data_IF_807866511737
#
_entry.id   IF_807866511737
#
_cell.length_a   1.000
_cell.length_b   1.000
_cell.length_c   1.000
_cell.angle_alpha   90.00
_cell.angle_beta   90.00
_cell.angle_gamma   90.00
#
_symmetry.space_group_name_H-M   'P 1'
#
loop_
_entity.id
_entity.type
_entity.pdbx_description
1 polymer ?
#
# COMPACT_ATOMS: atom_id res chain seq x y z
N UNK A 1 3.62 -5.30 53.26
CA UNK A 1 3.03 -3.98 52.32
C UNK A 1 3.48 -4.11 50.95
N UNK A 2 2.07 -3.39 49.91
CA UNK A 2 2.08 -3.63 48.82
C UNK A 2 3.97 -3.47 48.03
N UNK A 3 4.72 -4.09 47.66
CA UNK A 3 5.85 -4.04 46.35
C UNK A 3 5.88 -3.12 45.33
N UNK A 4 4.10 -2.66 45.01
CA UNK A 4 3.92 -2.12 43.67
C UNK A 4 4.13 -0.43 44.24
N UNK A 5 4.06 0.25 45.25
CA UNK A 5 4.26 1.40 45.35
C UNK A 5 5.55 2.14 45.94
N UNK A 6 6.53 0.93 46.49
CA UNK A 6 8.12 1.47 46.64
C UNK A 6 8.37 2.26 45.90
N UNK A 7 8.61 1.89 44.37
CA UNK A 7 9.63 2.92 43.44
C UNK A 7 8.36 4.06 43.49
N UNK A 8 6.95 4.49 43.77
CA UNK A 8 6.71 5.69 44.14
C UNK A 8 7.34 6.66 45.13
N UNK A 9 7.82 5.89 46.55
CA UNK A 9 8.04 6.62 47.93
C UNK A 9 9.49 6.68 47.13
N UNK A 10 10.52 5.70 46.55
CA UNK A 10 11.76 6.26 46.17
C UNK A 10 11.66 7.63 45.49
N UNK A 11 10.97 7.41 44.58
CA UNK A 11 10.76 9.50 43.80
C UNK A 11 10.63 10.19 44.44
N UNK A 12 9.75 9.83 45.22
CA UNK A 12 9.15 10.97 46.53
C UNK A 12 10.22 11.69 47.88
N UNK A 13 10.72 9.96 48.00
CA UNK A 13 12.53 10.51 49.11
C UNK A 13 12.99 11.66 48.09
N UNK A 14 13.69 10.98 46.78
CA UNK A 14 14.81 12.03 46.00
C UNK A 14 14.43 13.53 45.77
N UNK A 15 12.80 13.90 45.43
CA UNK A 15 11.99 14.92 45.39
C UNK A 15 12.04 15.80 47.09
N UNK A 16 11.78 15.18 48.37
CA UNK A 16 12.05 15.46 49.25
C UNK A 16 13.44 16.03 49.42
N UNK A 17 14.67 15.27 49.48
CA UNK A 17 16.24 15.69 49.49
C UNK A 17 16.37 16.62 48.83
N UNK A 18 15.90 16.95 47.16
CA UNK A 18 16.05 18.09 46.71
C UNK A 18 15.69 19.77 47.26
N UNK A 19 14.44 19.69 47.77
CA UNK A 19 13.89 20.80 48.27
C UNK A 19 14.16 20.64 50.17
N UNK A 20 14.89 19.69 50.06
CA UNK A 20 15.32 20.02 51.80
C UNK A 20 16.19 21.20 52.49
N UNK A 21 16.39 22.38 51.64
CA UNK A 21 17.13 23.06 51.95
C UNK A 21 16.30 24.34 51.17
N UNK A 22 15.76 23.99 50.81
CA UNK A 22 15.06 25.21 49.73
C UNK A 22 13.97 25.26 49.56
N UNK A 23 13.35 26.80 50.29
CA UNK A 23 12.06 26.86 50.10
C UNK A 23 11.32 27.54 48.55
N UNK A 24 12.08 27.77 47.44
CA UNK A 24 11.44 27.56 46.20
C UNK A 24 12.82 27.15 45.44
N UNK A 25 11.93 27.35 44.02
CA UNK A 25 12.84 26.19 43.00
C UNK A 25 14.06 26.84 42.56
N UNK A 26 14.14 28.31 42.68
CA UNK A 26 14.90 29.11 42.54
C UNK A 26 16.46 29.03 42.82
N UNK A 27 15.90 28.26 43.97
CA UNK A 27 17.43 28.16 45.31
C UNK A 27 17.97 26.79 44.68
N UNK A 28 17.33 25.79 44.03
CA UNK A 28 17.97 24.63 43.91
C UNK A 28 19.28 24.46 42.89
N UNK A 29 20.07 23.62 43.05
CA UNK A 29 21.03 24.02 42.15
C UNK A 29 20.94 23.20 41.28
N UNK A 30 21.71 23.62 39.66
CA UNK A 30 21.46 22.76 38.54
C UNK A 30 21.50 21.14 38.51
N UNK A 31 22.57 20.55 39.79
CA UNK A 31 22.12 19.18 39.98
C UNK A 31 21.41 19.17 40.11
N UNK A 32 20.77 19.36 41.39
CA UNK A 32 19.58 19.48 41.88
C UNK A 32 18.53 19.67 41.03
N UNK A 33 18.25 20.53 40.61
CA UNK A 33 16.82 20.85 39.32
C UNK A 33 16.87 19.04 38.35
N UNK A 34 18.30 18.94 37.69
CA UNK A 34 18.15 17.85 37.04
C UNK A 34 17.77 16.55 37.49
N UNK A 35 18.22 16.53 38.69
CA UNK A 35 18.16 15.04 39.77
C UNK A 35 16.41 14.87 39.85
N UNK A 36 15.98 16.34 40.33
CA UNK A 36 14.51 16.31 40.67
C UNK A 36 13.69 16.20 39.62
N UNK A 37 13.56 16.60 38.13
CA UNK A 37 13.11 16.68 36.84
C UNK A 37 13.39 14.94 36.71
N UNK A 38 14.73 14.72 36.48
CA UNK A 38 14.44 12.72 36.31
C UNK A 38 13.23 12.01 37.06
N UNK A 39 13.84 12.67 38.64
CA UNK A 39 12.99 11.58 39.69
C UNK A 39 11.18 12.34 39.43
N UNK A 40 11.21 13.41 38.83
CA UNK A 40 9.13 13.48 38.20
C UNK A 40 8.73 12.82 37.33
N UNK A 41 9.75 12.56 36.42
CA UNK A 41 9.85 11.71 34.80
C UNK A 41 9.70 10.44 35.61
N UNK A 42 10.54 9.49 36.00
CA UNK A 42 10.39 8.36 36.78
C UNK A 42 8.82 8.13 37.42
N UNK A 43 8.52 9.10 38.47
CA UNK A 43 7.03 9.32 39.34
C UNK A 43 5.91 8.89 38.09
N UNK A 44 6.27 9.85 37.28
CA UNK A 44 4.76 10.35 36.56
C UNK A 44 4.84 8.86 35.79
N UNK A 45 5.94 8.27 34.85
CA UNK A 45 5.98 6.76 33.95
C UNK A 45 5.20 5.34 35.11
N UNK A 46 5.79 5.37 36.35
CA UNK A 46 5.25 4.89 37.58
C UNK A 46 3.87 4.98 38.18
N UNK A 47 2.90 6.99 37.88
CA UNK A 47 1.68 6.96 38.06
C UNK A 47 1.21 6.55 36.78
N UNK A 48 1.63 6.44 36.12
CA UNK A 48 1.15 6.68 34.25
C UNK A 48 0.60 4.79 34.32
N UNK A 49 1.87 4.11 34.35
CA UNK A 49 1.61 2.34 34.73
C UNK A 49 0.55 2.03 35.73
N UNK A 50 0.23 2.87 36.69
CA UNK A 50 -0.90 2.19 37.59
C UNK A 50 -2.36 2.81 36.90
N UNK A 51 -2.45 4.06 36.19
CA UNK A 51 -3.31 4.38 35.42
C UNK A 51 -3.65 3.57 34.60
N UNK A 52 -3.00 3.10 33.84
CA UNK A 52 -3.20 2.07 32.30
C UNK A 52 -4.04 1.00 33.30
N UNK A 53 -3.30 0.36 34.58
CA UNK A 53 -3.84 -0.95 35.46
C UNK A 53 -5.19 -0.70 35.46
N UNK A 54 -5.40 0.68 36.34
CA UNK A 54 -6.96 0.86 36.86
C UNK A 54 -8.03 0.71 35.39
N UNK A 55 -7.71 1.98 34.51
CA UNK A 55 -8.04 2.07 33.33
C UNK A 55 -8.39 0.48 32.29
N UNK A 56 -7.65 -0.12 32.78
CA UNK A 56 -7.99 -2.15 32.08
C UNK A 56 -9.09 -2.80 33.28
N UNK A 57 -8.87 -2.40 34.14
CA UNK A 57 -9.93 -2.91 35.09
C UNK A 57 -11.47 -2.17 35.27
N UNK A 58 -11.32 -0.60 34.91
CA UNK A 58 -12.66 0.41 35.05
C UNK A 58 -13.09 -0.24 33.30
N UNK A 59 -12.03 -0.87 32.21
CA UNK A 59 -13.40 -0.83 31.15
C UNK A 59 -13.40 -2.52 31.11
N UNK A 60 -12.99 -3.06 32.02
CA UNK A 60 -13.76 -4.78 32.26
C UNK A 60 -15.01 -4.29 32.46
N UNK A 61 -15.10 -3.86 34.30
CA UNK A 61 -15.89 -3.57 34.58
C UNK A 61 -16.93 -2.36 33.87
N UNK A 62 -16.76 -2.17 32.88
CA UNK A 62 -17.86 -0.90 31.55
C UNK A 62 -17.98 -1.93 30.29
N UNK A 63 -17.68 -2.93 30.17
CA UNK A 63 -17.66 -3.92 29.07
C UNK A 63 -19.28 -3.79 28.65
N UNK A 64 -19.59 -3.74 27.07
CA UNK A 64 -21.02 -3.61 26.53
C UNK A 64 -21.98 -4.96 27.19
N UNK A 65 -21.74 -5.61 27.63
CA UNK A 65 -22.14 -7.18 28.36
C UNK A 65 -22.62 -6.90 29.12
N UNK A 66 -22.13 -6.02 29.91
CA UNK A 66 -22.96 -5.91 31.31
C UNK A 66 -24.16 -4.52 31.09
N UNK A 67 -24.64 -4.42 30.36
CA UNK A 67 -25.94 -3.51 29.58
C UNK A 67 -25.68 -2.10 30.85
N UNK A 68 -26.71 -2.19 31.49
CA UNK A 68 -26.82 -1.09 32.32
C UNK A 68 -26.26 -1.44 34.05
N UNK A 69 -25.39 -2.52 33.98
CA UNK A 69 -24.80 -3.23 35.02
C UNK A 69 -23.11 -2.59 34.87
N UNK A 70 -22.97 -1.87 33.94
CA UNK A 70 -22.00 -1.15 33.43
C UNK A 70 -21.08 -0.32 34.59
N UNK A 71 -20.40 -0.20 35.24
CA UNK A 71 -19.64 0.45 35.87
C UNK A 71 -19.54 2.38 35.69
N UNK A 72 -19.56 2.13 33.94
CA UNK A 72 -19.53 3.28 33.47
C UNK A 72 -20.68 3.85 33.48
N UNK A 73 -21.89 3.15 33.19
CA UNK A 73 -23.17 3.54 33.24
C UNK A 73 -23.96 4.32 34.29
N UNK A 74 -23.34 3.28 35.51
CA UNK A 74 -24.15 3.31 36.79
C UNK A 74 -23.13 4.52 37.78
N UNK A 75 -21.70 5.43 37.28
CA UNK A 75 -21.51 6.25 37.34
C UNK A 75 -21.90 7.46 36.53
N UNK A 76 -22.63 7.35 35.86
CA UNK A 76 -23.47 8.00 34.91
C UNK A 76 -22.79 9.15 33.98
N UNK A 77 -21.62 8.09 32.83
CA UNK A 77 -20.68 8.20 32.17
C UNK A 77 -21.23 7.37 30.95
N UNK A 78 -21.04 7.80 29.37
CA UNK A 78 -21.50 7.57 28.44
C UNK A 78 -20.70 5.70 27.83
N UNK A 79 -18.95 6.25 28.55
CA UNK A 79 -17.60 5.70 28.01
C UNK A 79 -16.74 5.05 29.74
N UNK A 80 -15.97 4.08 29.57
CA UNK A 80 -14.93 3.94 30.86
C UNK A 80 -14.16 5.51 30.28
N UNK A 81 -13.69 6.09 29.33
CA UNK A 81 -12.89 6.63 29.37
C UNK A 81 -13.28 8.46 29.25
N UNK A 82 -14.92 8.36 29.06
CA UNK A 82 -15.02 9.61 29.72
C UNK A 82 -15.15 9.27 31.29
N UNK A 83 -15.65 8.35 31.37
CA UNK A 83 -15.36 8.13 33.33
C UNK A 83 -14.43 8.64 33.69
N UNK A 84 -12.93 8.28 32.93
CA UNK A 84 -11.85 8.30 33.55
C UNK A 84 -11.29 9.86 33.56
N UNK A 85 -12.19 10.45 32.22
CA UNK A 85 -11.65 11.74 31.54
C UNK A 85 -11.74 12.80 32.88
N UNK A 86 -13.05 12.75 33.07
CA UNK A 86 -14.07 13.28 34.07
C UNK A 86 -13.25 13.21 35.40
N UNK A 87 -12.92 12.11 35.82
CA UNK A 87 -12.33 11.91 36.99
C UNK A 87 -10.85 12.26 37.46
N UNK A 88 -9.84 12.38 36.26
CA UNK A 88 -8.93 12.33 36.62
C UNK A 88 -8.05 13.93 35.60
N UNK A 89 -9.55 14.38 35.10
CA UNK A 89 -8.70 15.76 34.66
C UNK A 89 -8.00 15.62 33.07
N UNK A 90 -7.76 14.60 33.01
CA UNK A 90 -6.97 13.87 31.75
C UNK A 90 -7.97 14.49 30.24
N UNK A 91 -7.42 14.35 28.91
CA UNK A 91 -8.14 14.48 27.72
C UNK A 91 -9.22 13.26 27.38
N UNK A 92 -10.22 13.16 26.89
CA UNK A 92 -10.88 12.07 26.41
C UNK A 92 -10.12 10.94 25.43
N UNK A 93 -9.28 11.53 24.90
CA UNK A 93 -8.10 10.51 23.90
C UNK A 93 -6.82 10.20 24.74
N UNK A 94 -6.36 11.08 25.80
CA UNK A 94 -5.84 10.47 26.83
C UNK A 94 -6.05 9.52 28.04
N UNK A 95 -7.54 9.42 27.97
CA UNK A 95 -8.20 8.38 28.63
C UNK A 95 -8.22 6.64 28.38
N UNK A 96 -9.17 7.06 26.66
CA UNK A 96 -8.88 6.16 25.68
C UNK A 96 -8.19 5.49 25.29
N UNK A 97 -6.38 6.04 25.54
CA UNK A 97 -5.25 5.65 25.16
C UNK A 97 -5.07 4.59 26.26
N UNK A 98 -5.24 5.20 27.54
CA UNK A 98 -5.10 4.28 29.06
C UNK A 98 -6.01 3.34 28.98
N UNK A 99 -7.13 3.43 28.47
CA UNK A 99 -7.90 2.03 28.40
C UNK A 99 -7.12 0.94 27.60
N UNK A 100 -6.90 1.47 26.26
CA UNK A 100 -6.67 0.87 25.29
C UNK A 100 -4.98 0.45 25.47
N UNK A 101 -4.14 0.72 25.93
CA UNK A 101 -2.80 -0.07 25.90
C UNK A 101 -3.44 -0.90 27.21
N UNK A 102 -4.66 -0.72 28.49
CA UNK A 102 -4.81 -0.84 29.51
C UNK A 102 -5.17 -2.57 29.27
N UNK A 103 -6.32 -2.78 28.18
CA UNK A 103 -6.60 -3.43 27.60
C UNK A 103 -5.32 -4.75 27.15
N UNK A 104 -4.54 -4.06 26.26
CA UNK A 104 -3.34 -4.62 25.61
C UNK A 104 -2.38 -5.85 26.28
N UNK A 105 -2.02 -5.10 27.60
CA UNK A 105 -1.65 -5.75 28.42
C UNK A 105 -1.92 -5.97 30.05
N UNK A 106 -3.00 -5.92 30.45
CA UNK A 106 -4.16 -6.82 31.01
C UNK A 106 -3.83 -8.47 30.93
N UNK A 107 -3.93 -9.32 32.06
CA UNK A 107 -3.84 -9.91 32.20
C UNK A 107 -4.89 -10.93 31.53
N UNK A 108 -4.80 -11.89 30.89
CA UNK A 108 -6.19 -12.75 30.40
C UNK A 108 -6.78 -14.00 30.52
N UNK A 109 -7.96 -14.45 30.81
CA UNK A 109 -8.09 -15.65 30.88
C UNK A 109 -8.54 -16.68 29.92
N UNK A 110 -7.92 -17.59 29.51
CA UNK A 110 -8.44 -18.74 28.96
C UNK A 110 -9.81 -18.89 29.20
N UNK A 111 -10.61 -20.43 27.86
CA UNK A 111 -11.68 -20.66 28.12
C UNK A 111 -12.03 -21.55 29.40
N UNK A 112 -10.98 -22.04 30.09
CA UNK A 112 -10.98 -22.53 31.29
C UNK A 112 -10.87 -22.18 32.66
N UNK A 113 -10.73 -20.66 32.22
CA UNK A 113 -10.32 -19.59 33.22
C UNK A 113 -8.84 -19.62 34.28
N UNK A 114 -7.98 -20.29 33.69
CA UNK A 114 -6.42 -20.38 33.40
C UNK A 114 -5.86 -19.02 33.15
N UNK A 115 -4.98 -18.14 34.60
CA UNK A 115 -4.57 -16.97 33.78
C UNK A 115 -3.26 -17.22 33.05
N UNK A 116 -3.80 -16.43 31.69
CA UNK A 116 -2.85 -16.63 30.15
C UNK A 116 -2.01 -14.94 30.47
N UNK A 117 -1.15 -15.05 30.02
CA UNK A 117 -0.09 -14.00 29.75
C UNK A 117 -0.53 -12.64 28.90
N UNK A 118 -0.55 -11.18 29.42
CA UNK A 118 -0.91 -10.15 28.52
C UNK A 118 -0.71 -10.39 26.92
N UNK A 119 -1.65 -9.62 26.09
CA UNK A 119 -1.62 -9.87 24.94
C UNK A 119 -0.06 -9.04 24.09
N UNK A 120 1.00 -8.56 25.39
CA UNK A 120 1.58 -7.60 24.59
C UNK A 120 2.49 -8.21 26.28
N UNK A 121 3.20 -9.21 26.43
CA UNK A 121 3.99 -9.57 27.45
C UNK A 121 5.29 -8.43 28.01
N UNK A 122 6.17 -8.27 27.04
CA UNK A 122 7.19 -6.91 27.11
C UNK A 122 6.73 -5.70 26.96
N UNK A 123 5.92 -5.28 26.41
CA UNK A 123 5.53 -4.35 26.95
C UNK A 123 4.54 -4.14 28.22
N UNK A 124 3.99 -4.95 28.46
CA UNK A 124 3.31 -4.96 30.03
C UNK A 124 4.47 -5.16 31.50
N UNK A 125 5.85 -5.67 30.94
CA UNK A 125 6.92 -5.71 32.10
C UNK A 125 7.49 -4.30 32.05
N UNK A 126 7.66 -3.79 30.81
CA UNK A 126 8.26 -2.56 30.21
C UNK A 126 7.43 -1.33 31.15
N UNK A 127 6.57 -1.25 30.85
CA UNK A 127 5.45 -0.42 31.70
C UNK A 127 5.28 -0.51 33.34
N UNK A 128 4.88 -1.72 33.71
CA UNK A 128 5.04 -1.55 35.12
C UNK A 128 6.23 -1.65 35.93
N UNK A 129 7.28 -1.95 34.97
CA UNK A 129 8.89 -1.39 35.68
C UNK A 129 9.12 0.02 35.30
N UNK A 130 8.36 0.68 34.38
CA UNK A 130 8.24 2.34 34.63
C UNK A 130 9.68 3.00 33.51
N UNK A 131 9.90 1.71 32.94
CA UNK A 131 10.83 1.86 31.77
C UNK A 131 10.34 2.93 30.35
N UNK A 132 9.10 2.52 29.78
CA UNK A 132 8.53 2.61 28.98
C UNK A 132 7.53 3.45 29.87
N UNK A 133 7.18 5.01 28.95
CA UNK A 133 5.94 5.31 29.34
C UNK A 133 4.70 5.18 28.83
N UNK A 134 3.44 5.61 29.27
CA UNK A 134 2.05 4.83 29.12
C UNK A 134 1.79 5.56 27.41
N UNK A 135 2.12 6.89 27.24
CA UNK A 135 2.26 6.96 25.61
C UNK A 135 2.94 6.44 24.70
N UNK A 136 4.67 5.86 25.09
CA UNK A 136 5.02 5.53 23.87
C UNK A 136 4.67 4.19 24.01
N UNK A 137 4.00 2.71 24.95
CA UNK A 137 3.53 2.04 25.36
C UNK A 137 2.14 1.89 24.07
N UNK A 138 1.33 3.00 24.04
CA UNK A 138 0.63 3.23 23.06
C UNK A 138 0.95 2.71 21.66
N UNK A 139 1.93 3.73 21.10
CA UNK A 139 2.56 3.77 20.19
C UNK A 139 3.04 2.28 19.75
N UNK A 140 3.63 1.81 20.12
CA UNK A 140 4.31 0.19 20.14
C UNK A 140 2.75 -1.05 20.29
N UNK A 141 1.97 -0.81 20.90
CA UNK A 141 1.14 -1.46 21.18
C UNK A 141 0.12 -1.18 19.58
N UNK A 142 -0.29 -0.14 19.44
CA UNK A 142 -1.26 0.18 17.91
C UNK A 142 -0.28 -0.10 16.90
N UNK A 143 1.09 0.09 16.49
CA UNK A 143 1.71 -1.04 15.98
C UNK A 143 2.29 -2.41 15.98
N UNK A 144 2.07 -3.31 16.86
CA UNK A 144 1.58 -4.49 17.21
C UNK A 144 0.32 -4.90 16.82
N UNK A 145 -0.57 -4.25 16.72
CA UNK A 145 -1.94 -4.61 16.77
C UNK A 145 -1.99 -4.85 15.01
N UNK A 146 -1.62 -4.40 14.23
CA UNK A 146 -1.15 -3.96 12.86
C UNK A 146 -0.82 -5.02 12.53
N UNK A 147 0.62 -5.36 13.21
CA UNK A 147 1.65 -6.03 12.36
C UNK A 147 1.04 -7.53 12.86
N UNK A 148 0.46 -8.15 13.91
CA UNK A 148 0.24 -9.39 13.87
C UNK A 148 -0.75 -9.67 12.63
N UNK A 149 -1.31 -9.08 12.02
CA UNK A 149 -2.51 -9.04 10.99
C UNK A 149 -1.57 -9.84 10.15
N UNK A 150 -2.26 -11.53 9.73
CA UNK A 150 -1.46 -12.10 8.63
C UNK A 150 0.25 -12.57 9.47
N UNK A 151 0.62 -13.01 10.74
CA UNK A 151 1.99 -13.31 10.68
C UNK A 151 1.77 -14.10 12.14
N UNK A 152 2.87 -15.02 11.85
CA UNK A 152 2.93 -15.76 13.08
C UNK A 152 2.92 -15.24 14.56
N UNK A 153 2.85 -16.21 15.52
CA UNK A 153 2.85 -15.52 16.99
C UNK A 153 4.41 -15.22 17.51
N UNK A 154 5.08 -15.87 16.76
CA UNK A 154 6.26 -16.12 17.26
C UNK A 154 7.02 -14.65 16.69
N UNK A 155 6.91 -14.58 15.54
CA UNK A 155 7.39 -13.31 14.99
C UNK A 155 6.98 -11.94 15.40
N UNK A 156 5.62 -11.80 16.41
CA UNK A 156 5.25 -10.54 16.66
C UNK A 156 5.87 -10.71 18.29
N UNK A 157 6.12 -11.96 18.71
CA UNK A 157 6.55 -11.75 20.02
C UNK A 157 8.50 -11.50 19.56
N UNK A 158 9.16 -11.71 18.71
CA UNK A 158 10.56 -11.31 18.67
C UNK A 158 10.40 -9.99 18.52
N UNK A 159 9.59 -9.35 17.13
CA UNK A 159 9.41 -8.01 17.44
C UNK A 159 9.37 -7.24 18.56
N UNK A 160 7.87 -7.64 19.26
CA UNK A 160 7.64 -7.39 20.54
C UNK A 160 8.81 -6.69 21.60
N UNK A 161 10.08 -7.69 21.16
CA UNK A 161 10.92 -7.91 22.79
C UNK A 161 11.95 -6.81 22.08
N UNK A 162 12.44 -6.76 21.19
CA UNK A 162 13.22 -5.97 20.46
C UNK A 162 12.87 -4.39 20.09
N UNK A 163 11.51 -4.32 20.15
CA UNK A 163 11.11 -2.71 19.87
C UNK A 163 10.91 -2.25 21.12
N UNK A 164 10.76 -3.04 22.42
CA UNK A 164 10.41 -2.78 23.64
C UNK A 164 12.08 -2.06 23.98
N UNK A 165 13.02 -3.14 23.60
CA UNK A 165 14.53 -3.25 24.67
C UNK A 165 15.00 -1.83 24.14
N UNK A 166 14.65 -1.53 22.95
CA UNK A 166 14.82 -0.24 22.07
C UNK A 166 14.36 0.72 22.70
N UNK A 167 13.08 0.41 23.44
CA UNK A 167 12.28 2.10 23.49
C UNK A 167 12.66 2.25 24.97
N UNK A 168 13.18 1.49 25.66
CA UNK A 168 13.69 1.88 26.93
C UNK A 168 14.76 3.21 26.88
N UNK A 169 14.19 4.61 28.00
CA UNK A 169 15.19 5.57 27.89
C UNK A 169 14.99 6.98 26.66
N UNK A 170 13.93 6.23 25.78
CA UNK A 170 13.67 7.04 24.58
C UNK A 170 12.72 8.29 25.05
N UNK A 171 12.42 8.91 24.24
CA UNK A 171 12.08 9.90 24.27
C UNK A 171 10.67 9.76 23.07
N UNK A 172 9.27 10.20 23.35
CA UNK A 172 8.29 9.70 22.81
C UNK A 172 8.38 9.70 21.15
N UNK A 173 8.69 10.88 20.50
CA UNK A 173 9.25 11.05 19.39
C UNK A 173 10.20 10.02 18.41
N UNK A 174 11.67 9.92 19.85
CA UNK A 174 12.09 8.78 19.42
C UNK A 174 11.36 7.32 19.23
N UNK A 175 10.42 6.73 19.96
CA UNK A 175 9.51 5.57 20.09
C UNK A 175 8.87 5.42 18.58
N UNK A 176 8.43 6.70 18.15
CA UNK A 176 7.36 7.25 17.15
C UNK A 176 8.29 6.69 15.53
N UNK A 177 10.12 7.58 16.08
CA UNK A 177 10.80 7.04 14.53
C UNK A 177 10.91 5.72 14.77
N UNK A 178 11.45 5.18 15.83
CA UNK A 178 11.71 3.56 15.94
C UNK A 178 10.33 3.03 15.56
N UNK A 179 9.60 2.77 16.04
CA UNK A 179 8.31 2.51 15.53
C UNK A 179 8.27 2.05 13.97
N UNK A 180 8.30 3.35 13.29
CA UNK A 180 8.39 3.99 12.02
C UNK A 180 9.34 2.75 11.23
N UNK A 181 10.99 3.00 11.59
CA UNK A 181 11.81 2.16 10.89
C UNK A 181 11.37 0.55 10.89
N UNK A 182 10.62 0.39 12.06
CA UNK A 182 10.07 -0.91 12.43
C UNK A 182 8.96 -1.45 11.30
N UNK A 183 8.22 -1.23 11.06
CA UNK A 183 7.18 -0.76 10.16
C UNK A 183 7.71 -0.66 8.55
N UNK A 184 8.67 0.20 8.48
CA UNK A 184 9.55 -0.12 7.17
C UNK A 184 9.92 -1.09 6.54
N UNK A 185 11.26 -2.00 7.81
CA UNK A 185 11.65 -3.45 7.66
C UNK A 185 10.65 -4.32 7.92
N UNK A 186 9.90 -4.26 8.90
CA UNK A 186 8.20 -5.56 8.49
C UNK A 186 7.41 -5.26 7.09
N UNK A 187 7.41 -4.57 6.55
CA UNK A 187 6.88 -4.21 5.18
C UNK A 187 7.86 -4.59 3.98
N UNK A 188 9.38 -4.22 3.99
CA UNK A 188 10.14 -4.73 2.93
C UNK A 188 9.94 -6.32 2.75
N UNK A 189 10.16 -7.02 4.59
CA UNK A 189 10.04 -8.66 4.18
C UNK A 189 9.19 -8.92 3.73
N UNK A 190 8.02 -8.70 3.61
CA UNK A 190 6.35 -9.05 3.08
C UNK A 190 6.61 -8.68 1.26
N UNK A 191 7.52 -7.44 1.10
CA UNK A 191 7.48 -7.21 -0.07
C UNK A 191 7.94 -8.70 -0.93
N UNK A 192 9.68 -9.04 -0.44
CA UNK A 192 10.87 -9.43 -0.30
C UNK A 192 9.79 -10.77 -0.60
N UNK A 193 9.34 -11.63 0.24
CA UNK A 193 8.28 -12.89 0.02
C UNK A 193 7.39 -12.93 -1.22
N UNK A 194 6.82 -11.13 -1.22
CA UNK A 194 5.65 -11.82 -2.47
C UNK A 194 6.50 -11.15 -3.29
N UNK A 195 7.73 -10.97 -3.51
CA UNK A 195 8.55 -11.18 -5.11
C UNK A 195 8.96 -12.34 -5.40
N UNK A 196 9.24 -13.21 -4.33
CA UNK A 196 9.94 -14.65 -4.59
C UNK A 196 8.47 -15.66 -5.19
N UNK A 197 7.36 -15.32 -4.55
CA UNK A 197 6.14 -15.72 -4.67
C UNK A 197 5.57 -15.70 -6.18
N UNK A 198 5.54 -14.39 -6.72
CA UNK A 198 5.73 -13.59 -8.27
C UNK A 198 6.69 -14.44 -9.22
N UNK A 199 7.72 -14.36 -8.80
CA UNK A 199 8.81 -14.79 -9.26
C UNK A 199 8.34 -16.16 -9.93
N UNK A 200 7.53 -17.13 -8.50
CA UNK A 200 7.64 -18.63 -8.56
C UNK A 200 5.85 -18.80 -9.43
N UNK A 201 5.27 -17.45 -9.51
CA UNK A 201 4.34 -17.74 -10.49
C UNK A 201 4.32 -17.34 -11.89
N UNK A 202 5.73 -16.92 -12.68
CA UNK A 202 5.44 -16.90 -14.08
C UNK A 202 5.22 -18.14 -14.87
N UNK A 203 4.25 -17.87 -15.20
CA UNK A 203 3.25 -18.75 -16.43
C UNK A 203 3.26 -18.09 -17.66
N UNK A 204 3.74 -18.34 -18.43
CA UNK A 204 3.11 -18.70 -20.16
C UNK A 204 1.83 -19.51 -20.24
N UNK A 205 0.99 -19.45 -20.76
CA UNK A 205 0.19 -20.85 -20.65
C UNK A 205 -0.75 -20.39 -22.53
N UNK A 206 -0.34 -21.23 -23.20
CA UNK A 206 -0.97 -20.93 -24.70
C UNK A 206 -2.20 -22.41 -24.74
N UNK A 207 -3.24 -22.39 -25.15
CA UNK A 207 -4.04 -23.58 -26.00
C UNK A 207 -4.93 -22.59 -26.84
N UNK A 208 -5.79 -23.53 -27.89
CA UNK A 208 -6.45 -23.76 -29.18
C UNK A 208 -7.64 -24.07 -28.39
N UNK A 209 -8.71 -22.98 -28.90
CA UNK A 209 -10.25 -22.95 -28.77
C UNK A 209 -10.94 -21.96 -29.97
N UNK A 210 -11.79 -23.13 -30.47
CA UNK A 210 -12.53 -22.23 -31.84
C UNK A 210 -12.02 -21.57 -32.54
N UNK A 211 -10.72 -22.23 -33.11
CA UNK A 211 -9.35 -21.53 -34.14
C UNK A 211 -8.92 -20.46 -33.31
N UNK A 212 -9.10 -19.82 -32.27
CA UNK A 212 -8.28 -19.03 -32.11
C UNK A 212 -7.23 -19.47 -30.70
N UNK A 213 -6.24 -18.75 -31.09
CA UNK A 213 -4.99 -19.03 -29.89
C UNK A 213 -5.03 -18.35 -28.84
N UNK A 214 -5.17 -18.85 -27.75
CA UNK A 214 -5.27 -18.00 -26.44
C UNK A 214 -4.07 -17.81 -25.51
N UNK A 215 -3.69 -16.75 -25.66
CA UNK A 215 -2.23 -16.79 -24.79
C UNK A 215 -2.49 -15.99 -23.38
N UNK A 216 -2.16 -16.42 -22.42
CA UNK A 216 -2.68 -16.31 -20.55
C UNK A 216 -0.96 -16.33 -20.45
N UNK A 217 -0.34 -14.60 -20.14
CA UNK A 217 0.98 -14.48 -19.77
C UNK A 217 0.57 -13.94 -18.00
N UNK A 218 1.25 -14.16 -17.69
CA UNK A 218 1.46 -14.05 -16.15
C UNK A 218 3.01 -13.81 -15.67
N UNK A 219 3.47 -12.36 -15.42
CA UNK A 219 4.84 -12.01 -15.24
C UNK A 219 5.02 -10.62 -14.19
N UNK A 220 5.94 -10.46 -13.89
CA UNK A 220 6.74 -9.51 -12.82
C UNK A 220 6.37 -8.00 -13.95
N UNK A 221 6.43 -7.31 -13.14
CA UNK A 221 6.45 -5.68 -13.87
C UNK A 221 7.83 -5.54 -14.62
N UNK A 222 8.92 -5.74 -14.32
CA UNK A 222 10.17 -5.63 -14.66
C UNK A 222 10.28 -6.13 -16.13
N UNK A 223 9.82 -7.71 -16.27
CA UNK A 223 9.75 -8.62 -17.35
C UNK A 223 8.86 -8.11 -18.35
N UNK A 224 7.56 -7.48 -17.88
CA UNK A 224 6.52 -7.58 -18.43
C UNK A 224 6.68 -6.08 -19.46
N UNK A 225 7.30 -5.30 -18.55
CA UNK A 225 7.39 -3.59 -18.81
C UNK A 225 7.99 -3.93 -20.77
N UNK A 226 8.91 -4.57 -20.91
CA UNK A 226 9.42 -4.72 -22.67
C UNK A 226 8.10 -4.95 -23.74
N UNK A 227 7.81 -5.74 -23.07
CA UNK A 227 6.26 -6.44 -23.77
C UNK A 227 5.14 -5.39 -23.97
N UNK A 228 4.92 -5.15 -22.75
CA UNK A 228 3.97 -3.45 -23.10
C UNK A 228 4.53 -2.83 -23.76
N UNK A 229 5.55 -2.13 -23.81
CA UNK A 229 6.13 -0.85 -24.36
C UNK A 229 6.46 -0.98 -25.99
N UNK A 230 6.70 -2.31 -26.30
CA UNK A 230 6.59 -2.68 -27.83
C UNK A 230 5.31 -2.65 -28.23
N UNK A 231 4.46 -3.39 -27.45
CA UNK A 231 2.86 -3.43 -27.92
C UNK A 231 2.13 -2.23 -28.03
N UNK A 232 2.21 -1.33 -26.99
CA UNK A 232 1.59 -0.16 -27.05
C UNK A 232 2.55 1.14 -27.98
N UNK A 233 3.86 1.17 -28.23
CA UNK A 233 4.44 1.46 -29.27
C UNK A 233 3.83 1.53 -30.88
N UNK A 234 3.53 0.43 -30.93
CA UNK A 234 3.09 -0.07 -32.16
C UNK A 234 1.64 0.59 -32.54
N UNK A 235 1.02 -0.01 -31.66
CA UNK A 235 -0.42 0.75 -31.91
C UNK A 235 -0.36 1.93 -31.81
N UNK A 236 0.44 2.79 -31.27
CA UNK A 236 0.66 4.61 -31.37
C UNK A 236 0.79 4.44 -32.34
N UNK A 237 1.75 3.92 -32.90
CA UNK A 237 2.34 4.13 -34.48
C UNK A 237 1.50 3.88 -35.48
N UNK A 238 0.59 2.62 -35.09
CA UNK A 238 -0.65 2.55 -36.16
C UNK A 238 -1.81 3.87 -36.33
N UNK A 239 -2.05 4.33 -34.85
CA UNK A 239 -2.94 5.34 -34.62
C UNK A 239 -2.70 6.93 -35.23
N UNK A 240 -0.84 7.10 -35.23
CA UNK A 240 -0.66 7.88 -35.94
C UNK A 240 -0.32 8.04 -37.46
N UNK A 241 -0.33 6.99 -37.94
CA UNK A 241 0.09 6.46 -39.55
C UNK A 241 -1.17 6.43 -40.00
N UNK A 242 -2.59 6.56 -39.02
CA UNK A 242 -4.17 6.69 -39.85
C UNK A 242 -4.12 8.18 -40.03
N UNK A 243 -4.11 9.19 -38.44
CA UNK A 243 -4.32 10.11 -38.38
C UNK A 243 -3.33 10.98 -39.40
N UNK A 244 -1.93 10.72 -39.85
CA UNK A 244 -1.22 11.26 -41.24
C UNK A 244 -1.91 11.05 -41.93
N UNK A 245 -2.68 9.73 -42.81
CA UNK A 245 -2.90 9.56 -43.61
C UNK A 245 -4.46 10.15 -43.96
N UNK A 246 -4.97 10.11 -43.10
CA UNK A 246 -6.96 10.91 -43.19
C UNK A 246 -5.96 12.77 -43.20
N UNK A 247 -5.09 13.25 -42.61
CA UNK A 247 -4.70 14.46 -42.78
C UNK A 247 -4.26 14.85 -44.35
N UNK A 248 -3.45 13.27 -44.85
CA UNK A 248 -2.86 13.76 -46.14
C UNK A 248 -4.08 13.79 -47.34
N UNK A 249 -5.06 12.49 -46.91
CA UNK A 249 -6.51 12.63 -47.93
C UNK A 249 -7.46 13.67 -47.43
N UNK A 250 -7.38 14.28 -46.37
CA UNK A 250 -8.25 15.83 -46.19
C UNK A 250 -7.31 17.08 -47.30
N UNK A 251 -5.89 16.74 -47.21
CA UNK A 251 -4.93 17.74 -47.94
C UNK A 251 -5.20 17.33 -49.21
N UNK A 252 -5.11 16.31 -50.04
CA UNK A 252 -5.46 15.77 -51.34
C UNK A 252 -6.90 16.54 -51.87
N UNK A 253 -7.70 16.25 -50.93
CA UNK A 253 -9.32 17.25 -51.54
C UNK A 253 -9.48 18.30 -51.37
N UNK A 254 -8.70 19.41 -50.70
CA UNK A 254 -8.65 20.80 -50.59
C UNK A 254 -7.86 21.04 -51.93
N UNK A 255 -6.61 20.25 -52.19
CA UNK A 255 -6.23 20.66 -53.90
C UNK A 255 -6.90 20.24 -54.51
N UNK A 256 -7.64 19.58 -54.55
CA UNK A 256 -8.70 18.96 -56.08
C UNK A 256 -10.16 19.78 -55.81
N UNK A 257 -10.17 21.00 -54.93
CA UNK A 257 -11.16 21.60 -54.56
C UNK A 257 -10.49 23.28 -54.77
N UNK A 258 -9.17 23.26 -55.29
CA UNK A 258 -8.58 24.47 -55.61
C UNK A 258 -8.81 25.17 -57.01
N UNK A 259 -9.10 24.95 -58.01
CA UNK A 259 -9.33 24.86 -59.33
C UNK A 259 -10.86 25.45 -59.46
N UNK A 260 -11.16 26.85 -58.51
CA UNK A 260 -12.27 27.78 -58.62
C UNK A 260 -12.24 28.82 -57.22
N UNK A 261 -12.12 29.75 -58.33
CA UNK A 261 -12.09 30.58 -57.44
C UNK A 261 -10.64 31.81 -56.44
N UNK A 262 -10.57 32.75 -57.82
CA UNK A 262 -9.93 33.82 -57.32
C UNK A 262 -10.20 35.10 -56.75
N UNK A 263 -9.18 35.74 -55.81
CA UNK A 263 -8.57 37.09 -55.40
C UNK A 263 -9.86 37.96 -54.70
N UNK A 264 -9.91 38.43 -53.30
CA UNK A 264 -9.71 39.83 -53.02
C UNK A 264 -8.69 40.05 -51.48
N UNK A 265 -8.22 41.40 -51.51
CA UNK A 265 -7.22 41.62 -50.13
C UNK A 265 -7.89 42.18 -49.17
N UNK A 266 -7.44 41.99 -48.11
CA UNK A 266 -6.77 42.99 -46.99
C UNK A 266 -7.85 43.91 -45.86
N UNK A 267 -7.33 44.03 -44.66
CA UNK A 267 -6.09 44.57 -43.94
C UNK A 267 -6.76 44.34 -42.49
N UNK A 268 -5.34 44.00 -41.47
CA UNK A 268 -5.07 44.64 -40.12
C UNK A 268 -5.87 44.03 -38.66
N UNK A 269 -5.48 43.91 -37.96
CA UNK A 269 -4.08 43.75 -36.56
C UNK A 269 -4.26 43.35 -35.37
N UNK A 270 -3.00 42.86 -34.87
CA UNK A 270 -2.73 42.59 -33.47
C UNK A 270 -3.59 41.62 -32.73
N UNK A 271 -2.44 40.85 -32.07
CA UNK A 271 -3.22 40.16 -30.65
C UNK A 271 -1.85 38.97 -29.92
N UNK A 272 -0.71 39.68 -29.34
CA UNK A 272 -0.17 38.56 -28.59
C UNK A 272 -0.60 38.04 -27.66
N UNK A 273 -0.52 36.71 -26.68
CA UNK A 273 0.14 36.17 -25.85
C UNK A 273 0.37 35.35 -25.64
N UNK A 274 1.81 34.77 -24.79
CA UNK A 274 2.04 33.73 -24.00
C UNK A 274 1.41 33.13 -23.17
N UNK A 275 1.93 31.67 -22.52
CA UNK A 275 1.23 30.84 -21.86
C UNK A 275 1.30 29.96 -22.17
N UNK A 276 2.52 28.59 -21.53
CA UNK A 276 3.19 28.09 -20.20
C UNK A 276 2.06 26.95 -20.09
N UNK A 277 2.57 26.05 -20.08
CA UNK A 277 2.62 24.44 -19.14
C UNK A 277 1.07 24.17 -18.53
N UNK A 278 0.83 22.95 -18.88
CA UNK A 278 1.46 21.35 -17.88
C UNK A 278 0.20 20.90 -17.88
N UNK A 279 0.91 19.25 -17.09
CA UNK A 279 0.05 18.38 -16.71
C UNK A 279 -0.83 17.68 -17.65
N UNK A 280 -0.31 16.12 -18.01
CA UNK A 280 -0.85 14.96 -17.17
C UNK A 280 -2.72 15.61 -17.02
N UNK A 281 -3.02 13.79 -17.38
CA UNK A 281 -4.49 13.10 -16.39
C UNK A 281 -3.97 12.35 -17.21
N UNK A 282 -4.07 10.98 -16.77
CA UNK A 282 -4.33 9.80 -16.43
C UNK A 282 -5.44 9.86 -16.05
N UNK A 283 -6.87 8.51 -16.70
CA UNK A 283 -7.91 8.19 -16.12
C UNK A 283 -9.02 8.50 -16.82
N UNK A 284 -9.82 7.57 -17.23
CA UNK A 284 -10.96 7.56 -17.79
C UNK A 284 -11.32 6.69 -18.57
N UNK A 285 -11.29 5.25 -18.28
CA UNK A 285 -11.87 4.05 -18.98
C UNK A 285 -13.36 4.31 -18.33
N UNK A 286 -14.26 4.87 -19.41
CA UNK A 286 -15.56 4.22 -19.30
C UNK A 286 -16.31 5.12 -20.33
N UNK A 287 -16.59 5.20 -21.54
CA UNK A 287 -17.79 5.19 -22.48
C UNK A 287 -17.56 4.23 -23.15
N UNK A 288 -18.69 3.32 -23.61
CA UNK A 288 -19.55 2.34 -24.35
C UNK A 288 -19.99 3.22 -25.48
N UNK A 289 -19.76 3.14 -26.58
CA UNK A 289 -20.98 3.82 -27.64
C UNK A 289 -21.00 3.02 -29.04
N UNK A 290 -22.00 2.44 -29.51
CA UNK A 290 -23.00 1.97 -30.49
C UNK A 290 -22.77 2.96 -31.59
N UNK A 291 -22.32 2.82 -32.82
CA UNK A 291 -21.96 3.55 -34.00
C UNK A 291 -23.02 2.90 -35.08
N UNK A 292 -23.65 3.29 -35.73
CA UNK A 292 -24.47 3.29 -36.78
C UNK A 292 -24.00 3.02 -38.03
N UNK A 293 -24.01 2.31 -39.20
CA UNK A 293 -23.01 2.24 -40.23
C UNK A 293 -23.13 3.75 -41.09
N UNK A 294 -21.41 4.00 -41.82
CA UNK A 294 -21.76 5.48 -42.36
C UNK A 294 -20.83 4.53 -43.31
N UNK A 295 -21.11 5.10 -44.94
CA UNK A 295 -20.45 4.45 -45.91
C UNK A 295 -19.21 4.18 -46.03
N UNK A 296 -18.91 3.00 -46.69
CA UNK A 296 -17.52 3.26 -47.05
C UNK A 296 -16.43 4.28 -47.94
N UNK A 297 -15.01 4.56 -47.45
CA UNK A 297 -14.30 5.22 -48.13
C UNK A 297 -13.48 4.06 -48.04
N UNK A 298 -12.30 3.92 -48.76
CA UNK A 298 -11.61 2.47 -49.35
C UNK A 298 -10.63 2.86 -48.44
N UNK A 299 -9.70 2.30 -47.45
CA UNK A 299 -9.03 1.94 -46.11
C UNK A 299 -8.82 2.58 -45.07
N UNK A 300 -10.23 2.70 -44.69
CA UNK A 300 -10.46 2.53 -42.84
C UNK A 300 -10.10 1.40 -42.21
N UNK A 301 -8.58 1.14 -41.60
CA UNK A 301 -8.79 0.40 -40.64
C UNK A 301 -9.57 0.20 -39.44
N UNK A 302 -10.69 -0.59 -40.03
CA UNK A 302 -11.55 -1.14 -38.52
C UNK A 302 -11.37 -1.46 -37.41
N UNK A 303 -9.62 -2.18 -37.40
CA UNK A 303 -9.31 -2.83 -36.43
C UNK A 303 -9.55 -2.19 -34.93
N UNK A 304 -9.78 -2.75 -33.78
CA UNK A 304 -10.12 -2.47 -32.74
C UNK A 304 -8.79 -2.31 -31.80
N UNK A 305 -9.16 -1.89 -30.53
CA UNK A 305 -6.94 -1.74 -29.87
C UNK A 305 -6.46 -3.23 -29.80
N UNK A 306 -7.70 -3.76 -29.07
CA UNK A 306 -7.51 -5.36 -28.60
C UNK A 306 -6.96 -6.15 -29.99
N UNK A 307 -7.41 -5.96 -30.99
CA UNK A 307 -7.00 -6.50 -32.45
C UNK A 307 -5.25 -5.92 -32.69
N UNK A 308 -5.48 -4.78 -32.61
CA UNK A 308 -4.05 -4.24 -33.00
C UNK A 308 -3.10 -4.86 -31.79
N UNK A 309 -3.60 -4.87 -30.99
CA UNK A 309 -1.97 -5.66 -30.14
C UNK A 309 -1.91 -7.23 -30.00
N UNK A 310 -2.76 -8.02 -30.77
CA UNK A 310 -2.88 -8.69 -31.11
C UNK A 310 -2.49 -8.84 -31.94
N UNK A 311 -2.34 -8.29 -33.14
CA UNK A 311 -1.49 -8.25 -34.67
C UNK A 311 0.44 -7.44 -34.44
N UNK A 312 0.64 -6.65 -33.20
CA UNK A 312 1.85 -6.38 -32.65
C UNK A 312 2.43 -7.41 -32.21
N UNK A 313 1.81 -8.82 -31.06
CA UNK A 313 2.17 -9.67 -30.69
C UNK A 313 2.62 -11.18 -32.05
N UNK A 314 1.81 -11.00 -33.31
CA UNK A 314 1.94 -11.99 -34.25
C UNK A 314 3.07 -11.16 -34.91
N UNK A 315 3.02 -10.26 -35.21
CA UNK A 315 4.34 -9.35 -35.86
C UNK A 315 5.25 -9.10 -35.03
N UNK A 316 5.69 -9.31 -34.12
CA UNK A 316 7.00 -8.86 -32.63
C UNK A 316 7.60 -10.65 -32.90
N UNK A 317 6.81 -11.37 -32.60
CA UNK A 317 7.29 -13.14 -32.71
C UNK A 317 7.47 -13.78 -34.23
N UNK A 318 6.82 -12.84 -35.28
CA UNK A 318 7.29 -13.40 -36.63
C UNK A 318 8.89 -12.43 -36.60
N UNK A 319 8.82 -11.33 -36.41
CA UNK A 319 10.30 -10.88 -36.94
C UNK A 319 11.57 -11.39 -35.64
N UNK A 320 11.07 -11.87 -34.73
CA UNK A 320 11.94 -12.68 -34.06
C UNK A 320 12.12 -14.21 -34.27
N UNK A 321 11.60 -14.98 -34.85
CA UNK A 321 11.53 -16.27 -35.84
C UNK A 321 12.15 -15.79 -37.14
N UNK A 322 12.06 -14.51 -37.82
CA UNK A 322 12.86 -14.13 -38.99
C UNK A 322 14.18 -13.47 -38.84
N UNK A 323 14.57 -12.97 -37.88
CA UNK A 323 15.59 -12.28 -36.90
C UNK A 323 17.05 -13.29 -37.26
N UNK A 324 17.98 -12.90 -37.61
CA UNK A 324 19.29 -13.41 -37.85
C UNK A 324 20.43 -13.24 -36.87
N UNK A 325 19.97 -12.71 -35.90
CA UNK A 325 20.76 -12.02 -34.70
C UNK A 325 19.85 -12.38 -33.46
N UNK A 326 21.06 -13.57 -32.86
CA UNK A 326 20.73 -14.58 -31.85
C UNK A 326 19.95 -14.41 -30.55
N UNK A 327 18.08 -14.70 -30.88
CA UNK A 327 17.72 -15.24 -29.84
C UNK A 327 17.43 -17.07 -30.14
N UNK A 328 18.21 -17.76 -28.63
CA UNK A 328 17.79 -19.09 -28.84
C UNK A 328 16.32 -20.05 -29.47
N UNK A 329 16.00 -19.38 -30.36
CA UNK A 329 14.95 -20.04 -31.05
C UNK A 329 15.55 -21.02 -32.31
N UNK A 330 16.69 -21.56 -32.18
CA UNK A 330 17.06 -22.19 -33.04
C UNK A 330 16.55 -23.45 -33.12
N UNK A 331 15.54 -23.99 -34.31
CA UNK A 331 15.45 -25.25 -34.65
C UNK A 331 13.58 -24.90 -34.86
N UNK A 332 12.76 -24.04 -34.30
CA UNK A 332 11.87 -23.51 -34.26
C UNK A 332 11.00 -23.57 -35.58
N UNK A 333 10.69 -24.82 -36.17
CA UNK A 333 10.01 -24.78 -37.67
C UNK A 333 8.74 -24.86 -37.91
N UNK A 334 8.07 -23.72 -37.91
CA UNK A 334 6.80 -23.82 -38.75
C UNK A 334 6.36 -24.85 -39.63
N UNK A 335 6.04 -25.88 -40.28
CA UNK A 335 5.48 -27.08 -41.19
C UNK A 335 3.95 -26.49 -41.56
N UNK A 336 4.17 -26.11 -42.49
CA UNK A 336 2.36 -25.33 -43.23
C UNK A 336 2.30 -26.81 -44.59
N UNK A 337 1.31 -27.35 -43.85
CA UNK A 337 1.07 -27.99 -45.18
C UNK A 337 -0.10 -27.75 -45.85
N UNK A 338 -0.29 -27.51 -47.02
CA UNK A 338 -1.34 -27.38 -48.20
C UNK A 338 -0.92 -27.92 -49.52
N UNK A 339 -2.14 -28.65 -49.91
CA UNK A 339 -2.49 -29.18 -51.34
C UNK A 339 -1.67 -28.38 -52.35
N UNK A 340 -1.14 -28.96 -53.35
CA UNK A 340 -0.72 -28.19 -54.15
C UNK A 340 -1.39 -27.33 -55.31
N UNK A 341 -2.66 -28.05 -55.79
CA UNK A 341 -3.86 -27.42 -56.41
C UNK A 341 -4.26 -26.20 -55.51
N UNK A 342 -4.18 -26.11 -55.05
CA UNK A 342 -4.67 -24.71 -53.87
C UNK A 342 -3.55 -23.97 -53.64
N UNK A 343 -2.49 -24.25 -53.50
CA UNK A 343 -1.75 -23.31 -53.60
C UNK A 343 -1.66 -22.65 -55.04
N UNK A 344 -1.28 -23.26 -55.73
CA UNK A 344 -1.66 -22.70 -57.20
C UNK A 344 -2.31 -21.90 -57.96
N UNK A 345 -3.74 -21.91 -57.39
CA UNK A 345 -5.05 -21.34 -57.37
C UNK A 345 -5.32 -20.23 -56.16
N UNK A 346 -4.46 -19.87 -55.50
CA UNK A 346 -4.51 -19.08 -54.50
C UNK A 346 -6.09 -19.19 -53.73
N UNK A 347 -6.54 -20.12 -53.61
CA UNK A 347 -7.75 -20.25 -52.69
C UNK A 347 -8.31 -21.64 -51.96
N UNK A 348 -7.03 -22.03 -51.64
CA UNK A 348 -7.04 -23.40 -50.80
C UNK A 348 -6.69 -23.13 -49.12
N UNK A 349 -6.24 -24.12 -49.13
CA UNK A 349 -6.37 -24.14 -47.14
C UNK A 349 -5.22 -25.39 -46.57
N UNK A 350 -4.46 -24.17 -46.01
CA UNK A 350 -3.21 -25.35 -45.39
C UNK A 350 -3.24 -25.23 -44.05
N UNK A 351 -3.10 -26.49 -43.45
CA UNK A 351 -2.78 -26.98 -41.92
C UNK A 351 -1.16 -26.57 -41.59
N UNK A 352 -1.51 -26.26 -40.22
CA UNK A 352 -0.31 -25.99 -39.18
C UNK A 352 0.35 -27.13 -38.52
N UNK A 353 1.38 -27.66 -38.37
CA UNK A 353 1.50 -28.72 -37.35
C UNK A 353 1.51 -28.36 -35.96
N UNK A 354 0.39 -28.93 -35.17
CA UNK A 354 0.28 -28.56 -33.76
C UNK A 354 -1.06 -27.31 -33.47
N UNK A 355 -1.58 -26.83 -34.63
CA UNK A 355 -2.63 -26.56 -34.55
C UNK A 355 -3.96 -27.33 -35.68
N UNK A 356 -5.28 -28.03 -34.89
CA UNK A 356 -5.87 -28.60 -34.96
C UNK A 356 -6.99 -27.59 -36.18
N UNK A 357 -6.86 -26.61 -36.83
CA UNK A 357 -7.72 -26.15 -37.50
C UNK A 357 -7.10 -26.02 -38.40
N UNK A 358 -7.38 -25.72 -40.09
CA UNK A 358 -7.05 -24.98 -41.32
C UNK A 358 -6.82 -23.67 -41.16
N UNK A 359 -6.08 -22.78 -42.04
CA UNK A 359 -5.32 -22.17 -42.05
C UNK A 359 -5.80 -21.89 -43.25
N UNK A 360 -6.35 -20.37 -43.89
CA UNK A 360 -6.51 -20.31 -45.37
C UNK A 360 -5.79 -18.96 -45.91
#
# INVERSE_FOLDING_TARGET
MSTALSPLREALTVLDDAWADAGEVGELSRSKLIAANAALGALKRRVDALAVQVAAGIAHESRPELGAESLAKQAGFRTPAALIAATTGVSTGDAARLVKVGEAVAPRVDLVGERMPAKYPAVEAALSAGEVGAAGAAVIVEFLDRARIGRDRDVVADVEARLVERAVGLSLDDVRRLVKRAEILLEQDRLEAREEERRASRSLTFFERDGMLHLSLVTDVESGAPIRTAIDGYVTAQFQARKDAEAAAVAARRADAGVAGGGVGADREDGAVSGAESDSCAGGTGFSAATAPGAGGLDEDRRTVAMMRADALALFCGHVLGCETSVPVAGATVIVRVDLDDLESGTGHGTIDGTDQPVS
#
